data_IF_260203930407
#
_entry.id   IF_260203930407
#
_cell.length_a   1.000
_cell.length_b   1.000
_cell.length_c   1.000
_cell.angle_alpha   90.00
_cell.angle_beta   90.00
_cell.angle_gamma   90.00
#
_symmetry.space_group_name_H-M   'P 1'
#
loop_
_entity.id
_entity.type
_entity.pdbx_description
1 polymer ?
#
# COMPACT_ATOMS: atom_id res chain seq x y z
N UNK A 1 69.02 -35.68 1.48
CA UNK A 1 67.54 -35.12 1.23
C UNK A 1 67.29 -34.26 2.10
N UNK A 2 66.54 -32.78 1.90
CA UNK A 2 66.24 -32.19 2.64
C UNK A 2 64.92 -31.95 2.72
N UNK A 3 64.41 -32.19 4.16
CA UNK A 3 62.65 -32.33 4.24
C UNK A 3 62.41 -30.44 4.18
N UNK A 4 61.24 -30.12 3.57
CA UNK A 4 60.59 -29.61 3.39
C UNK A 4 59.58 -29.09 4.09
N UNK A 5 59.35 -28.57 5.52
CA UNK A 5 58.50 -28.77 5.94
C UNK A 5 57.67 -27.15 5.69
N UNK A 6 56.50 -27.57 4.97
CA UNK A 6 55.67 -26.16 4.64
C UNK A 6 54.70 -25.34 5.85
N UNK A 7 54.93 -24.39 6.62
CA UNK A 7 54.37 -24.11 7.21
C UNK A 7 52.77 -24.48 6.82
N UNK A 8 51.72 -24.99 7.47
CA UNK A 8 50.44 -24.55 6.88
C UNK A 8 49.72 -23.52 7.62
N UNK A 9 49.77 -22.49 6.79
CA UNK A 9 49.00 -21.15 7.23
C UNK A 9 48.09 -21.12 8.33
N UNK A 10 48.38 -21.19 9.42
CA UNK A 10 47.14 -20.90 10.44
C UNK A 10 45.87 -20.31 10.31
N UNK A 11 44.65 -20.74 10.19
CA UNK A 11 43.50 -19.68 9.91
C UNK A 11 43.42 -18.52 11.27
N UNK A 12 43.21 -17.86 10.72
CA UNK A 12 43.29 -16.59 11.88
C UNK A 12 42.02 -16.29 12.18
N UNK A 13 41.05 -17.36 13.14
CA UNK A 13 39.84 -16.74 13.89
C UNK A 13 39.65 -15.98 14.27
N UNK A 14 40.74 -15.25 15.12
CA UNK A 14 40.30 -13.46 15.22
C UNK A 14 40.11 -12.52 14.17
N UNK A 15 40.86 -12.88 13.49
CA UNK A 15 40.14 -12.00 11.71
C UNK A 15 38.50 -12.54 11.33
N UNK A 16 38.82 -14.20 11.34
CA UNK A 16 37.21 -14.33 11.24
C UNK A 16 36.44 -13.65 11.92
N UNK A 17 36.06 -13.88 13.10
CA UNK A 17 35.44 -13.37 14.20
C UNK A 17 35.10 -11.89 13.96
N UNK A 18 36.29 -11.18 13.91
CA UNK A 18 35.95 -9.40 13.41
C UNK A 18 35.34 -9.06 12.00
N UNK A 19 35.79 -9.93 10.97
CA UNK A 19 34.92 -9.69 9.50
C UNK A 19 33.12 -10.46 9.90
N UNK A 20 32.96 -11.33 10.49
CA UNK A 20 31.29 -11.17 10.90
C UNK A 20 30.97 -10.11 11.63
N UNK A 21 31.70 -9.99 12.70
CA UNK A 21 31.36 -8.88 13.05
C UNK A 21 30.66 -7.95 12.84
N UNK A 22 31.70 -6.89 11.82
CA UNK A 22 31.63 -5.98 10.77
C UNK A 22 30.34 -6.43 10.29
N UNK A 23 30.02 -7.27 9.62
CA UNK A 23 29.24 -7.83 8.51
C UNK A 23 27.72 -7.86 9.23
N UNK A 24 27.71 -8.49 10.54
CA UNK A 24 26.71 -8.43 11.30
C UNK A 24 26.05 -6.58 11.70
N UNK A 25 26.98 -5.76 11.80
CA UNK A 25 26.71 -4.58 11.77
C UNK A 25 26.13 -3.65 10.82
N UNK A 26 26.72 -4.35 9.68
CA UNK A 26 26.22 -3.58 8.68
C UNK A 26 25.25 -4.27 7.81
N UNK A 27 24.89 -5.28 7.50
CA UNK A 27 23.54 -6.29 7.50
C UNK A 27 22.52 -5.81 8.63
N UNK A 28 22.56 -6.26 9.73
CA UNK A 28 21.58 -5.78 10.86
C UNK A 28 20.81 -4.29 11.09
N UNK A 29 22.05 -2.78 10.73
CA UNK A 29 22.10 -1.85 10.63
C UNK A 29 21.27 -1.54 9.00
N UNK A 30 21.49 -2.10 7.91
CA UNK A 30 20.63 -1.79 7.39
C UNK A 30 19.45 -2.12 7.25
N UNK A 31 19.04 -3.86 7.33
CA UNK A 31 18.02 -4.27 8.01
C UNK A 31 16.87 -3.75 8.86
N UNK A 32 17.53 -2.92 10.06
CA UNK A 32 17.06 -1.95 10.59
C UNK A 32 15.98 -0.83 10.10
N UNK A 33 16.91 -0.10 9.24
CA UNK A 33 16.56 1.49 8.53
C UNK A 33 15.69 1.09 7.65
N UNK A 34 15.30 -0.30 6.97
CA UNK A 34 14.66 -0.56 5.90
C UNK A 34 13.75 -1.59 5.63
N UNK A 35 13.21 -2.08 7.15
CA UNK A 35 12.27 -3.21 7.18
C UNK A 35 12.32 -3.60 8.99
N UNK A 36 12.65 -2.62 9.93
CA UNK A 36 12.19 -2.53 10.73
C UNK A 36 10.88 -2.07 10.88
N UNK A 37 9.74 -2.47 11.38
CA UNK A 37 8.43 -2.25 11.67
C UNK A 37 8.83 -0.91 12.54
N UNK A 38 8.39 0.44 12.19
CA UNK A 38 8.23 1.80 12.26
C UNK A 38 6.98 1.67 13.58
N UNK A 39 7.20 2.27 14.82
CA UNK A 39 6.15 2.33 15.93
C UNK A 39 5.30 3.02 14.83
N UNK A 40 3.97 2.61 14.29
CA UNK A 40 3.10 3.48 14.04
C UNK A 40 3.06 4.75 14.73
N UNK A 41 3.78 5.67 13.47
CA UNK A 41 3.56 7.23 13.55
C UNK A 41 2.17 7.29 13.33
N UNK A 42 1.17 7.92 14.37
CA UNK A 42 -0.27 7.40 13.96
C UNK A 42 -0.44 7.99 12.56
N UNK A 43 -0.36 7.44 11.40
CA UNK A 43 -0.62 8.18 10.46
C UNK A 43 -1.87 9.24 10.38
N UNK A 44 -1.69 10.31 10.57
CA UNK A 44 -2.86 11.83 10.14
C UNK A 44 -2.91 11.50 8.68
N UNK A 45 -3.70 9.89 8.36
CA UNK A 45 -4.53 10.78 7.66
C UNK A 45 -5.09 11.55 7.25
N UNK A 46 -5.05 12.57 6.11
CA UNK A 46 -6.32 13.66 6.12
C UNK A 46 -7.85 13.10 6.16
N UNK A 47 -8.33 13.80 6.60
CA UNK A 47 -9.51 13.26 6.86
C UNK A 47 -10.32 12.79 5.87
N UNK A 48 -10.34 13.53 4.53
CA UNK A 48 -10.43 13.40 3.14
C UNK A 48 -10.01 11.88 2.80
N UNK A 49 -8.96 10.99 3.29
CA UNK A 49 -8.58 9.58 2.81
C UNK A 49 -8.98 8.49 3.86
N UNK A 50 -9.87 8.76 5.02
CA UNK A 50 -10.12 8.25 5.87
C UNK A 50 -11.92 7.96 5.64
N UNK A 51 -12.13 9.21 5.22
CA UNK A 51 -14.18 8.85 4.34
C UNK A 51 -13.45 7.68 3.24
N UNK A 52 -12.71 7.82 2.27
CA UNK A 52 -12.65 6.97 1.25
C UNK A 52 -12.60 5.47 1.86
N UNK A 53 -11.36 5.83 2.50
CA UNK A 53 -11.37 4.27 2.97
C UNK A 53 -12.56 3.59 3.58
N UNK A 54 -13.11 4.26 4.40
CA UNK A 54 -14.56 3.81 5.13
C UNK A 54 -15.62 3.57 3.77
N UNK A 55 -15.91 4.57 3.03
CA UNK A 55 -16.64 4.20 1.96
C UNK A 55 -16.62 3.20 0.98
N UNK A 56 -15.18 3.04 0.96
CA UNK A 56 -15.11 1.61 0.05
C UNK A 56 -15.20 -0.24 0.65
N UNK A 57 -15.54 0.20 1.97
CA UNK A 57 -15.63 -0.89 3.03
C UNK A 57 -17.67 -0.83 2.78
N UNK A 58 -18.46 0.07 2.33
CA UNK A 58 -19.45 0.09 2.38
C UNK A 58 -20.08 -0.76 1.31
N UNK A 59 -20.85 -1.64 2.06
CA UNK A 59 -21.61 -2.84 1.14
C UNK A 59 -22.83 -2.49 0.36
N UNK A 60 -22.72 -1.48 -0.98
CA UNK A 60 -24.06 -1.03 -1.07
C UNK A 60 -25.13 -1.87 -2.04
N UNK A 61 -26.47 -2.59 -1.31
CA UNK A 61 -27.17 -3.54 -1.83
C UNK A 61 -28.49 -2.20 -2.65
N UNK A 62 -28.51 -1.94 -3.78
CA UNK A 62 -29.32 -1.64 -3.83
C UNK A 62 -30.89 -1.82 -4.60
N UNK A 63 -30.70 -3.14 -3.84
CA UNK A 63 -31.96 -3.93 -4.35
C UNK A 63 -32.79 -3.90 -2.70
N UNK A 64 -31.95 -3.58 -1.36
CA UNK A 64 -32.87 -3.38 -0.36
C UNK A 64 -33.72 -2.20 -0.79
N UNK A 65 -32.88 -0.61 -1.25
CA UNK A 65 -33.99 0.31 -1.11
C UNK A 65 -35.03 0.40 -2.41
N UNK A 66 -34.67 -0.42 -3.46
CA UNK A 66 -35.68 -0.78 -4.75
C UNK A 66 -37.02 -1.26 -3.63
N UNK A 67 -36.84 -2.18 -2.97
CA UNK A 67 -37.61 -2.68 -2.38
C UNK A 67 -38.40 -1.99 -1.28
N UNK A 68 -37.87 -1.16 -0.97
CA UNK A 68 -38.37 -0.36 0.31
C UNK A 68 -39.60 0.20 0.03
N UNK A 69 -40.44 0.40 1.38
CA UNK A 69 -42.10 0.75 1.12
C UNK A 69 -41.77 2.62 1.01
N UNK A 70 -40.92 2.97 1.86
CA UNK A 70 -40.54 4.43 1.45
C UNK A 70 -40.36 4.62 0.24
N UNK A 71 -38.93 4.42 -0.39
CA UNK A 71 -38.37 4.47 -2.14
C UNK A 71 -40.18 4.07 -2.77
N UNK A 72 -40.96 3.29 -2.42
CA UNK A 72 -41.89 2.92 -3.20
C UNK A 72 -43.22 3.69 -3.19
N UNK A 73 -43.17 4.54 -1.93
CA UNK A 73 -44.16 5.81 -1.76
C UNK A 73 -43.45 7.22 -2.01
N UNK A 74 -42.36 7.25 -2.56
CA UNK A 74 -41.56 8.20 -3.25
C UNK A 74 -42.39 8.47 -4.23
N UNK A 75 -42.82 9.97 -4.68
CA UNK A 75 -43.42 10.64 -6.10
C UNK A 75 -42.61 10.54 -7.40
N UNK A 76 -42.91 9.11 -8.02
CA UNK A 76 -42.53 9.29 -9.32
C UNK A 76 -42.72 10.63 -10.02
N UNK A 77 -41.41 11.02 -10.27
CA UNK A 77 -41.10 12.57 -11.29
C UNK A 77 -41.56 11.91 -12.47
N UNK A 78 -42.42 11.53 -13.51
CA UNK A 78 -42.35 11.29 -14.71
C UNK A 78 -41.75 12.23 -15.64
N UNK A 79 -40.71 11.90 -15.88
CA UNK A 79 -39.56 12.85 -17.06
C UNK A 79 -38.52 12.64 -16.80
N UNK A 80 -37.23 12.21 -17.26
CA UNK A 80 -36.05 12.91 -17.58
C UNK A 80 -36.64 14.22 -17.90
N UNK A 81 -35.61 15.42 -17.55
CA UNK A 81 -35.87 16.34 -18.11
C UNK A 81 -35.20 16.18 -19.72
N UNK A 82 -36.64 16.87 -20.47
CA UNK A 82 -36.57 16.92 -21.65
C UNK A 82 -35.36 17.27 -22.21
N UNK A 83 -33.92 16.74 -22.35
CA UNK A 83 -32.85 17.32 -22.39
C UNK A 83 -32.92 17.93 -24.04
N UNK A 84 -33.59 19.03 -24.44
CA UNK A 84 -33.70 19.69 -25.61
C UNK A 84 -32.34 20.77 -25.69
N UNK A 85 -31.34 20.31 -25.52
CA UNK A 85 -30.90 21.30 -25.66
C UNK A 85 -29.05 20.46 -25.63
N UNK A 86 -28.09 20.88 -25.82
CA UNK A 86 -26.63 20.32 -25.82
C UNK A 86 -26.06 20.52 -24.45
N UNK A 87 -26.69 19.83 -23.28
CA UNK A 87 -26.08 19.67 -21.93
C UNK A 87 -24.56 19.31 -22.07
N UNK A 88 -23.89 19.74 -21.23
CA UNK A 88 -22.44 19.34 -21.14
C UNK A 88 -21.59 20.19 -21.73
N UNK A 89 -20.46 20.13 -21.62
CA UNK A 89 -18.62 20.22 -22.16
C UNK A 89 -18.58 18.89 -22.62
N UNK A 90 -18.32 18.86 -23.83
CA UNK A 90 -17.97 17.59 -24.98
C UNK A 90 -17.03 17.15 -24.08
N UNK A 91 -16.58 15.87 -23.19
CA UNK A 91 -15.46 14.83 -22.78
C UNK A 91 -14.53 15.18 -23.20
N UNK A 92 -13.37 16.05 -22.67
CA UNK A 92 -12.46 16.34 -23.44
C UNK A 92 -11.49 14.58 -23.15
N UNK A 93 -11.83 13.80 -22.70
CA UNK A 93 -11.39 12.42 -22.68
C UNK A 93 -11.78 11.49 -23.76
N UNK A 94 -12.60 11.70 -24.69
CA UNK A 94 -13.23 11.00 -25.47
C UNK A 94 -11.86 11.10 -26.71
N UNK A 95 -10.97 10.08 -26.24
CA UNK A 95 -10.07 10.30 -27.92
C UNK A 95 -10.32 10.14 -29.39
N UNK A 96 -9.91 10.47 -29.79
CA UNK A 96 -10.16 10.17 -31.54
C UNK A 96 -9.72 8.74 -31.40
#
# INVERSE_FOLDING_TARGET
MAIILEEKKSFSWGTFLIIILIFSVIVGGAYFLFFAPKPAIEVLVPRDQKITSELSKADFNPSVLANSETFKLLRKYPGAPSVSGKTGRVNPFIKY
#
